data_IF_972085318337
#
_entry.id   IF_972085318337
#
_cell.length_a   1.000
_cell.length_b   1.000
_cell.length_c   1.000
_cell.angle_alpha   90.00
_cell.angle_beta   90.00
_cell.angle_gamma   90.00
#
_symmetry.space_group_name_H-M   'P 1'
#
loop_
_entity.id
_entity.type
_entity.pdbx_description
1 polymer ?
#
# COMPACT_ATOMS: atom_id res chain seq x y z
N UNK A 1 -16.53 -21.40 28.42
CA UNK A 1 -15.50 -21.37 27.68
C UNK A 1 -15.92 -21.17 26.44
N UNK A 2 -15.47 -20.40 25.89
CA UNK A 2 -15.46 -20.10 24.17
C UNK A 2 -15.65 -20.25 23.34
N UNK A 3 -16.32 -21.01 22.99
CA UNK A 3 -17.00 -22.23 21.60
C UNK A 3 -17.18 -21.60 20.37
N UNK A 4 -16.68 -19.98 20.11
CA UNK A 4 -16.79 -19.01 18.97
C UNK A 4 -15.47 -19.66 18.55
N UNK A 5 -15.75 -20.96 17.17
CA UNK A 5 -14.27 -21.49 16.40
C UNK A 5 -13.55 -20.52 15.38
N UNK A 6 -12.40 -20.51 15.58
CA UNK A 6 -11.62 -19.62 14.49
C UNK A 6 -12.04 -19.99 13.14
N UNK A 7 -12.02 -18.59 12.63
CA UNK A 7 -12.74 -18.62 11.16
C UNK A 7 -11.51 -19.11 10.18
N UNK A 8 -11.69 -19.99 9.56
CA UNK A 8 -10.44 -20.15 8.39
C UNK A 8 -10.24 -19.09 7.47
N UNK A 9 -8.82 -18.52 7.05
CA UNK A 9 -8.55 -17.30 6.39
C UNK A 9 -8.53 -17.95 4.57
N UNK A 10 -8.50 -17.02 3.95
CA UNK A 10 -8.58 -17.28 2.28
C UNK A 10 -7.55 -18.82 2.07
N UNK A 11 -6.33 -18.40 2.55
CA UNK A 11 -5.23 -18.87 2.49
C UNK A 11 -5.29 -20.12 3.00
N UNK A 12 -5.78 -20.57 4.44
CA UNK A 12 -5.97 -21.85 4.89
C UNK A 12 -7.06 -22.54 4.10
N UNK A 13 -8.00 -21.59 3.38
CA UNK A 13 -9.13 -22.78 2.42
C UNK A 13 -8.56 -23.50 1.03
N UNK A 14 -7.07 -22.27 0.53
CA UNK A 14 -6.56 -22.78 -0.55
C UNK A 14 -5.78 -23.69 -0.41
N UNK A 15 -5.26 -23.96 0.81
CA UNK A 15 -3.95 -24.89 1.53
C UNK A 15 -5.10 -25.93 1.55
N UNK A 16 -6.30 -25.88 2.17
CA UNK A 16 -7.55 -27.31 2.41
C UNK A 16 -7.66 -27.92 1.02
N UNK A 17 -7.96 -26.67 -0.07
CA UNK A 17 -8.80 -27.45 -1.28
C UNK A 17 -7.04 -28.15 -2.05
N UNK A 18 -5.94 -27.74 -1.97
CA UNK A 18 -4.84 -27.77 -2.62
C UNK A 18 -4.45 -30.27 -2.12
N UNK A 19 -4.83 -29.31 -0.31
CA UNK A 19 -4.45 -30.89 -0.01
C UNK A 19 -5.22 -32.00 -0.33
N UNK A 20 -6.79 -31.46 -0.85
CA UNK A 20 -7.80 -32.71 -1.31
C UNK A 20 -7.83 -32.88 -2.65
N UNK A 21 -7.09 -31.95 -3.49
CA UNK A 21 -6.25 -32.16 -4.63
C UNK A 21 -5.24 -33.34 -4.81
N UNK A 22 -4.25 -33.33 -3.92
CA UNK A 22 -3.08 -33.87 -3.72
C UNK A 22 -3.71 -35.41 -3.14
N UNK A 23 -4.91 -35.70 -2.51
CA UNK A 23 -5.25 -36.71 -1.85
C UNK A 23 -6.95 -36.81 -1.70
N UNK A 24 -7.35 -37.31 -3.15
CA UNK A 24 -8.72 -36.96 -2.93
C UNK A 24 -9.72 -38.32 -2.37
N UNK A 25 -8.64 -39.10 -1.88
CA UNK A 25 -9.57 -40.47 -1.03
C UNK A 25 -9.65 -40.14 0.28
N UNK A 26 -8.59 -39.05 0.57
CA UNK A 26 -8.86 -38.24 2.43
C UNK A 26 -10.81 -38.42 2.84
N UNK A 27 -11.13 -38.90 3.45
CA UNK A 27 -12.53 -38.36 3.97
C UNK A 27 -12.74 -36.95 4.61
N UNK A 28 -13.76 -36.13 4.62
CA UNK A 28 -14.00 -35.17 4.73
C UNK A 28 -13.82 -34.80 6.29
N UNK A 29 -13.84 -35.59 7.15
CA UNK A 29 -13.77 -36.13 8.83
C UNK A 29 -12.48 -36.00 8.90
N UNK A 30 -11.17 -36.51 8.28
CA UNK A 30 -10.18 -36.62 8.32
C UNK A 30 -9.36 -35.69 7.93
N UNK A 31 -9.87 -34.75 6.88
CA UNK A 31 -9.68 -32.86 6.64
C UNK A 31 -10.27 -32.05 7.10
N UNK A 32 -11.15 -32.56 8.33
CA UNK A 32 -11.71 -31.46 9.32
C UNK A 32 -10.32 -31.62 10.46
N UNK A 33 -9.49 -32.91 11.17
CA UNK A 33 -8.81 -33.16 11.82
C UNK A 33 -7.63 -32.68 11.16
N UNK A 34 -7.49 -32.79 10.09
CA UNK A 34 -6.39 -32.24 9.35
C UNK A 34 -5.90 -30.78 9.18
N UNK A 35 -6.94 -29.95 8.99
CA UNK A 35 -7.31 -28.75 9.12
C UNK A 35 -7.11 -28.09 10.26
N UNK A 36 -7.55 -28.93 11.61
CA UNK A 36 -7.51 -28.65 13.05
C UNK A 36 -5.94 -28.43 13.02
N UNK A 37 -5.59 -29.98 13.01
CA UNK A 37 -3.65 -30.12 13.24
C UNK A 37 -3.12 -28.26 12.61
N UNK A 38 -3.19 -28.53 11.11
CA UNK A 38 -2.15 -27.66 10.27
C UNK A 38 -2.42 -26.11 11.20
N UNK A 39 -3.87 -25.92 11.49
CA UNK A 39 -3.87 -24.02 11.61
C UNK A 39 -4.14 -24.03 13.66
N UNK A 40 -4.08 -25.07 14.14
CA UNK A 40 -4.00 -24.83 15.76
C UNK A 40 -5.64 -24.45 15.27
N UNK A 41 -5.99 -25.24 14.89
CA UNK A 41 -7.79 -24.79 15.43
C UNK A 41 -8.34 -25.47 17.17
N UNK A 42 -8.63 -24.72 17.43
CA UNK A 42 -9.17 -25.22 19.25
C UNK A 42 -10.17 -26.12 18.40
N UNK A 43 -11.05 -26.30 18.20
CA UNK A 43 -12.21 -26.87 17.25
C UNK A 43 -11.96 -27.59 15.80
N UNK A 44 -12.39 -28.85 15.34
CA UNK A 44 -12.27 -29.18 14.23
C UNK A 44 -13.40 -28.76 12.89
N UNK A 45 -13.22 -28.03 11.89
CA UNK A 45 -14.17 -27.56 11.42
C UNK A 45 -15.17 -28.75 10.69
N UNK A 46 -16.53 -28.22 10.85
CA UNK A 46 -17.61 -29.52 10.56
C UNK A 46 -17.39 -29.88 9.26
N UNK A 47 -17.83 -31.36 9.22
CA UNK A 47 -17.87 -31.95 7.31
C UNK A 47 -18.33 -31.31 6.65
N UNK A 48 -19.50 -30.71 7.15
CA UNK A 48 -20.67 -29.61 6.18
C UNK A 48 -19.59 -28.39 5.65
N UNK A 49 -18.67 -27.73 6.24
CA UNK A 49 -17.86 -26.75 5.94
C UNK A 49 -16.55 -26.95 5.44
N UNK A 50 -16.46 -28.34 5.55
CA UNK A 50 -15.05 -28.44 4.49
C UNK A 50 -15.82 -28.85 2.94
N UNK A 51 -16.97 -29.65 3.05
CA UNK A 51 -17.78 -29.57 1.90
C UNK A 51 -18.30 -27.92 1.34
N UNK A 52 -18.65 -27.45 1.91
CA UNK A 52 -18.65 -26.20 1.44
C UNK A 52 -17.72 -25.73 0.53
N UNK A 53 -16.66 -25.39 1.57
CA UNK A 53 -14.97 -25.14 0.88
C UNK A 53 -14.63 -25.82 -0.16
N UNK A 54 -15.00 -26.54 -0.64
CA UNK A 54 -14.66 -27.64 -2.07
C UNK A 54 -15.29 -27.19 -2.98
N UNK A 55 -16.42 -27.31 -2.58
CA UNK A 55 -17.67 -26.98 -3.68
C UNK A 55 -17.37 -25.47 -4.46
N UNK A 56 -17.03 -24.50 -3.46
CA UNK A 56 -16.72 -23.18 -3.21
C UNK A 56 -15.15 -23.31 -4.08
N UNK A 57 -14.42 -23.74 -4.52
CA UNK A 57 -13.22 -24.34 -4.43
C UNK A 57 -12.73 -23.07 -5.90
N UNK A 58 -13.21 -22.92 -6.99
CA UNK A 58 -12.93 -21.97 -8.05
C UNK A 58 -13.26 -20.51 -7.26
N UNK A 59 -14.51 -20.30 -6.69
CA UNK A 59 -14.64 -18.93 -5.85
C UNK A 59 -13.31 -18.65 -5.26
N UNK A 60 -13.09 -19.20 -4.19
CA UNK A 60 -12.56 -19.18 -3.15
C UNK A 60 -10.97 -18.86 -4.15
N UNK A 61 -10.50 -19.78 -5.21
CA UNK A 61 -9.33 -19.56 -5.55
C UNK A 61 -9.36 -17.89 -6.39
N UNK A 62 -10.22 -17.39 -7.35
CA UNK A 62 -10.43 -16.50 -7.56
C UNK A 62 -11.00 -15.33 -6.79
N UNK A 63 -10.64 -15.29 -5.42
CA UNK A 63 -10.79 -14.37 -4.24
C UNK A 63 -9.74 -14.30 -3.50
N UNK A 64 -8.58 -15.50 -4.17
CA UNK A 64 -7.05 -15.30 -3.84
C UNK A 64 -6.59 -14.33 -4.67
N UNK A 65 -6.96 -14.49 -5.28
CA UNK A 65 -6.02 -13.61 -6.59
C UNK A 65 -6.78 -12.29 -6.52
N UNK A 66 -7.35 -11.57 -6.06
CA UNK A 66 -8.30 -10.57 -5.68
C UNK A 66 -7.63 -9.55 -4.52
N UNK A 67 -7.34 -8.41 -5.43
CA UNK A 67 -7.01 -7.64 -4.18
C UNK A 67 -7.86 -7.15 -3.01
N UNK A 68 -9.39 -6.95 -4.03
CA UNK A 68 -10.49 -6.27 -2.74
C UNK A 68 -11.13 -7.18 -2.02
N UNK A 69 -10.64 -8.58 -1.17
CA UNK A 69 -10.83 -9.51 -0.31
C UNK A 69 -10.12 -9.15 0.96
N UNK A 70 -10.76 -9.19 2.16
CA UNK A 70 -9.95 -9.51 3.30
C UNK A 70 -9.39 -10.63 3.72
N UNK A 71 -8.67 -10.74 4.53
CA UNK A 71 -7.84 -12.55 4.76
C UNK A 71 -9.53 -13.34 5.08
N UNK A 72 -10.62 -13.20 5.43
CA UNK A 72 -12.00 -13.92 6.08
C UNK A 72 -12.29 -13.99 4.85
N UNK A 73 -12.21 -13.63 3.59
CA UNK A 73 -12.88 -13.91 2.33
C UNK A 73 -13.93 -12.54 2.10
N UNK A 74 -14.33 -11.78 3.21
CA UNK A 74 -15.30 -10.98 2.33
C UNK A 74 -14.86 -10.08 1.79
N UNK A 75 -15.89 -9.69 0.50
CA UNK A 75 -15.04 -8.63 -0.24
C UNK A 75 -15.25 -6.93 0.46
N UNK A 76 -14.20 -6.21 0.16
CA UNK A 76 -14.19 -4.99 0.79
C UNK A 76 -15.14 -4.41 -0.08
N UNK A 77 -16.43 -3.86 0.30
CA UNK A 77 -17.19 -3.07 0.42
C UNK A 77 -16.37 -1.34 -0.16
N UNK A 78 -15.60 -1.00 -0.95
CA UNK A 78 -15.03 0.25 -1.85
C UNK A 78 -15.96 0.89 -1.93
N UNK A 79 -16.45 2.22 -1.48
CA UNK A 79 -17.60 2.74 -1.74
C UNK A 79 -17.63 3.04 -2.59
N UNK A 80 -16.43 3.57 -2.88
CA UNK A 80 -16.22 4.00 -4.90
C UNK A 80 -15.26 3.23 -5.28
N UNK A 81 -15.51 2.18 -6.16
CA UNK A 81 -14.12 1.33 -6.93
C UNK A 81 -13.49 2.38 -7.62
N UNK A 82 -13.94 3.57 -8.81
CA UNK A 82 -13.30 4.06 -9.52
C UNK A 82 -12.38 5.25 -8.66
N UNK A 83 -12.42 5.80 -7.43
CA UNK A 83 -11.77 6.38 -7.16
C UNK A 83 -10.62 5.99 -6.49
N UNK A 84 -10.95 4.51 -5.73
CA UNK A 84 -9.86 3.48 -5.32
C UNK A 84 -8.87 3.22 -6.57
N UNK A 85 -9.30 2.87 -7.77
CA UNK A 85 -8.66 2.43 -8.79
C UNK A 85 -7.82 3.65 -8.79
N UNK A 86 -7.99 4.97 -9.62
CA UNK A 86 -7.51 6.03 -10.10
C UNK A 86 -6.57 6.21 -9.03
N UNK A 87 -6.77 6.62 -6.99
CA UNK A 87 -5.93 6.64 -6.80
C UNK A 87 -4.64 5.48 -6.19
N UNK A 88 -4.78 4.55 -6.22
CA UNK A 88 -4.04 3.61 -6.48
C UNK A 88 -3.06 2.94 -7.73
N UNK A 89 -3.96 3.51 -8.70
CA UNK A 89 -2.79 3.69 -10.27
C UNK A 89 -1.72 4.71 -9.79
N UNK A 90 -2.46 6.20 -9.06
CA UNK A 90 -1.28 7.24 -8.67
C UNK A 90 -0.34 7.17 -7.65
N UNK A 91 -0.58 5.75 -6.68
CA UNK A 91 0.22 5.20 -5.55
C UNK A 91 1.25 4.57 -6.47
N UNK A 92 0.74 3.30 -7.56
CA UNK A 92 2.12 2.74 -8.31
C UNK A 92 2.70 3.24 -8.53
N UNK A 93 2.24 4.51 -9.54
CA UNK A 93 3.02 5.15 -9.99
C UNK A 93 4.04 6.12 -9.30
N UNK A 94 3.77 6.78 -8.39
CA UNK A 94 4.94 7.49 -7.15
C UNK A 94 5.94 6.44 -6.85
N UNK A 95 4.96 5.49 -6.07
CA UNK A 95 6.26 4.26 -5.81
C UNK A 95 7.29 3.42 -7.04
N UNK A 96 6.91 3.97 -8.17
CA UNK A 96 7.92 3.31 -9.40
C UNK A 96 8.91 4.95 -9.65
N UNK A 97 8.32 5.56 -9.11
CA UNK A 97 9.05 6.93 -9.30
C UNK A 97 9.98 7.47 -7.78
N UNK A 98 9.80 6.59 -6.67
CA UNK A 98 10.26 6.48 -5.55
C UNK A 98 10.04 7.76 -4.85
N UNK A 99 8.82 8.59 -5.74
CA UNK A 99 8.68 9.65 -4.82
C UNK A 99 7.68 9.48 -3.44
N UNK A 100 8.08 9.95 -2.22
CA UNK A 100 7.53 9.87 -0.72
C UNK A 100 6.08 10.52 -0.93
N UNK A 101 4.88 9.24 -0.69
CA UNK A 101 3.13 9.82 -0.27
C UNK A 101 3.35 10.56 0.87
N UNK A 102 3.05 11.27 0.98
CA UNK A 102 2.08 11.87 2.02
C UNK A 102 0.56 11.33 1.81
N UNK A 103 0.05 11.74 3.58
CA UNK A 103 -1.17 11.30 3.35
C UNK A 103 -1.42 12.83 2.67
N UNK A 104 -1.51 14.10 3.41
CA UNK A 104 -2.02 15.31 2.49
C UNK A 104 -1.89 15.32 1.18
N UNK A 105 -0.76 14.50 0.35
CA UNK A 105 -0.68 14.44 -1.34
C UNK A 105 -1.62 13.83 -1.61
N UNK A 106 -2.27 12.48 -0.81
CA UNK A 106 -2.94 11.68 -1.13
C UNK A 106 -4.65 12.38 -1.08
N UNK A 107 -4.93 12.92 0.27
CA UNK A 107 -5.80 13.39 0.26
C UNK A 107 -6.20 14.75 -0.78
N UNK A 108 -5.07 15.36 -1.00
CA UNK A 108 -5.65 16.44 -2.40
C UNK A 108 -5.72 15.61 -3.57
N UNK A 109 -4.92 14.64 -4.08
CA UNK A 109 -5.35 14.11 -5.11
C UNK A 109 -6.65 13.13 -5.29
N UNK A 110 -6.90 13.02 -3.85
CA UNK A 110 -8.41 11.84 -4.06
C UNK A 110 -9.15 13.08 -4.32
N UNK A 111 -9.23 14.42 -3.49
CA UNK A 111 -9.97 15.09 -3.89
C UNK A 111 -10.25 15.64 -5.39
N UNK A 112 -9.18 15.62 -6.07
CA UNK A 112 -9.15 16.09 -7.69
C UNK A 112 -9.74 14.81 -8.33
N UNK A 113 -9.78 14.10 -7.93
CA UNK A 113 -9.73 12.58 -8.61
C UNK A 113 -11.69 12.72 -8.43
N UNK A 114 -12.12 12.97 -7.17
CA UNK A 114 -13.53 13.56 -6.84
C UNK A 114 -14.45 14.58 -7.79
N UNK A 115 -13.72 14.97 -7.76
CA UNK A 115 -13.66 16.44 -8.55
C UNK A 115 -14.40 16.14 -10.09
N UNK A 116 -13.17 15.28 -10.68
CA UNK A 116 -13.46 14.98 -11.68
C UNK A 116 -14.24 13.96 -12.27
N UNK A 117 -15.01 13.31 -11.43
CA UNK A 117 -15.91 12.16 -11.67
C UNK A 117 -17.34 12.97 -11.94
N UNK A 118 -17.74 12.28 -13.07
CA UNK A 118 -19.40 12.49 -13.56
C UNK A 118 -20.13 12.29 -12.33
N UNK A 119 -19.73 11.00 -11.95
CA UNK A 119 -20.70 10.99 -10.28
C UNK A 119 -20.19 11.05 -9.08
N UNK A 120 -19.47 12.02 -8.72
CA UNK A 120 -18.77 12.29 -7.53
C UNK A 120 -19.50 11.56 -6.39
N UNK A 121 -18.91 10.32 -5.74
CA UNK A 121 -19.48 9.48 -4.58
C UNK A 121 -19.95 10.56 -3.48
N UNK A 122 -21.36 10.67 -2.62
CA UNK A 122 -21.68 10.96 -1.11
C UNK A 122 -20.59 11.34 -0.68
N UNK A 123 -19.38 10.13 -0.04
CA UNK A 123 -18.93 10.05 0.84
C UNK A 123 -18.05 11.08 1.03
N UNK A 124 -17.90 11.71 2.35
CA UNK A 124 -16.82 12.52 2.73
C UNK A 124 -15.44 11.75 2.90
N UNK A 125 -13.97 11.88 2.30
CA UNK A 125 -12.68 11.59 1.90
C UNK A 125 -12.56 11.77 3.58
N UNK A 126 -13.00 11.02 4.45
CA UNK A 126 -12.42 10.55 5.66
C UNK A 126 -10.79 10.57 6.10
N UNK A 127 -10.57 10.63 7.12
CA UNK A 127 -9.31 10.60 8.30
C UNK A 127 -9.45 8.96 8.08
N UNK A 128 -10.75 8.29 8.60
CA UNK A 128 -10.76 6.56 8.76
C UNK A 128 -10.46 5.69 7.24
N UNK A 129 -11.34 6.54 6.12
CA UNK A 129 -11.30 5.90 4.57
C UNK A 129 -9.42 6.01 4.41
N UNK A 130 -8.69 7.30 4.49
CA UNK A 130 -7.66 7.29 4.11
C UNK A 130 -6.58 6.52 5.21
N UNK A 131 -6.61 5.80 6.03
CA UNK A 131 -5.98 5.21 6.80
C UNK A 131 -5.98 3.81 6.10
N UNK A 132 -7.34 3.56 5.65
CA UNK A 132 -7.62 2.19 5.34
C UNK A 132 -6.93 1.98 4.41
N UNK A 133 -7.07 3.10 3.22
CA UNK A 133 -6.56 2.85 2.24
C UNK A 133 -4.97 2.92 2.18
N UNK A 134 -4.45 3.74 2.89
CA UNK A 134 -2.78 3.98 3.11
C UNK A 134 -2.10 2.26 3.59
N UNK A 135 -2.88 1.90 4.85
CA UNK A 135 -2.72 0.77 5.13
C UNK A 135 -2.75 -0.57 3.82
N UNK A 136 -4.09 -0.69 2.71
CA UNK A 136 -3.98 -1.58 2.00
C UNK A 136 -2.74 -1.22 0.90
N UNK A 137 -1.88 -0.37 0.35
CA UNK A 137 -0.94 -0.28 -0.12
C UNK A 137 0.19 -0.39 0.06
N UNK A 138 0.11 -0.15 1.28
CA UNK A 138 1.20 -0.79 1.86
C UNK A 138 1.96 0.60 2.72
N UNK A 139 1.70 1.70 2.43
CA UNK A 139 1.77 3.08 2.70
C UNK A 139 1.98 3.17 4.49
N UNK A 140 3.32 3.45 4.87
CA UNK A 140 3.33 3.34 6.23
C UNK A 140 3.02 4.81 6.54
N UNK A 141 3.01 5.26 7.59
CA UNK A 141 2.68 6.43 8.70
C UNK A 141 4.74 6.88 8.97
N UNK A 142 5.34 7.41 8.22
CA UNK A 142 6.72 7.92 8.43
C UNK A 142 5.93 9.02 9.36
N UNK A 143 5.81 9.34 10.67
CA UNK A 143 6.15 10.37 11.41
C UNK A 143 7.28 10.55 11.06
N UNK A 144 7.68 11.69 10.87
CA UNK A 144 8.58 12.17 10.93
C UNK A 144 8.92 12.87 12.10
N UNK A 145 9.87 12.12 13.09
CA UNK A 145 10.14 12.41 14.20
C UNK A 145 11.07 13.38 13.65
N UNK A 146 11.47 13.84 13.69
CA UNK A 146 12.78 15.55 13.63
C UNK A 146 13.31 14.82 14.56
N UNK A 147 14.54 14.86 13.80
CA UNK A 147 16.11 15.14 13.82
C UNK A 147 16.57 14.40 14.98
N UNK A 148 17.96 13.48 14.74
CA UNK A 148 19.40 13.71 15.01
C UNK A 148 19.86 12.81 14.57
N UNK A 149 21.26 13.04 14.23
CA UNK A 149 22.21 12.13 14.12
C UNK A 149 22.31 11.56 15.22
N UNK A 150 23.53 10.44 15.45
CA UNK A 150 24.08 10.06 16.33
C UNK A 150 22.86 9.18 17.42
N UNK A 151 23.62 7.89 17.85
CA UNK A 151 25.25 6.73 18.27
C UNK A 151 24.87 5.93 17.97
N UNK A 152 26.48 5.73 17.41
CA UNK A 152 27.15 4.76 17.09
C UNK A 152 26.99 3.55 19.00
N UNK A 153 26.79 2.55 18.58
CA UNK A 153 27.79 1.38 19.62
C UNK A 153 27.12 1.40 20.91
N UNK A 154 26.44 0.08 20.75
CA UNK A 154 26.52 -1.25 21.60
C UNK A 154 25.55 -2.01 22.01
N UNK A 155 25.78 -3.56 21.06
CA UNK A 155 25.83 -4.88 21.46
C UNK A 155 26.65 -5.69 21.26
N UNK A 156 28.12 -5.54 21.44
CA UNK A 156 28.81 -7.08 21.30
C UNK A 156 28.89 -8.40 22.44
N UNK A 157 28.02 -9.51 22.46
CA UNK A 157 28.41 -10.72 22.52
C UNK A 157 28.06 -11.91 21.71
N UNK A 158 28.49 -12.50 20.88
CA UNK A 158 29.44 -13.31 21.11
C UNK A 158 30.30 -13.84 19.37
N UNK A 159 30.91 -14.79 19.12
CA UNK A 159 31.96 -15.78 19.05
C UNK A 159 33.23 -15.54 18.32
N UNK A 160 34.28 -15.23 19.04
CA UNK A 160 35.42 -15.49 18.42
C UNK A 160 35.56 -16.97 18.47
N UNK A 161 36.06 -17.31 17.19
CA UNK A 161 36.64 -18.41 16.85
C UNK A 161 37.75 -18.17 15.51
N UNK A 162 38.90 -18.71 15.44
CA UNK A 162 40.32 -17.73 14.80
C UNK A 162 40.25 -18.72 13.57
N UNK A 163 40.46 -18.49 12.67
CA UNK A 163 40.90 -19.18 11.63
C UNK A 163 42.33 -17.95 10.94
N UNK A 164 43.47 -17.79 11.22
CA UNK A 164 44.81 -17.34 10.51
C UNK A 164 45.11 -17.96 9.05
N UNK A 165 45.12 -16.85 7.89
CA UNK A 165 45.53 -17.41 7.04
C UNK A 165 45.96 -15.88 6.69
N UNK A 166 47.36 -15.52 5.51
CA UNK A 166 47.88 -14.64 5.06
C UNK A 166 47.83 -14.59 3.82
N UNK A 167 47.79 -13.31 3.20
CA UNK A 167 48.01 -12.98 1.74
C UNK A 167 47.72 -13.55 0.61
N UNK A 168 46.99 -12.47 0.08
CA UNK A 168 47.18 -12.60 -1.80
C UNK A 168 46.75 -10.90 -2.26
N UNK A 169 47.09 -10.42 -2.89
CA UNK A 169 47.00 -9.28 -3.33
C UNK A 169 46.07 -9.56 -4.26
N UNK A 170 45.54 -8.17 -4.88
CA UNK A 170 44.65 -7.87 -6.08
C UNK A 170 43.06 -8.39 -6.18
N UNK A 171 42.61 -6.95 -5.87
CA UNK A 171 41.72 -5.82 -6.97
C UNK A 171 40.98 -4.83 -6.34
N UNK A 172 41.88 -3.97 -6.23
CA UNK A 172 41.21 -2.29 -6.03
C UNK A 172 40.43 -2.26 -7.73
N UNK A 173 38.78 -1.94 -7.60
CA UNK A 173 38.17 -1.39 -8.43
C UNK A 173 37.09 -0.69 -7.41
N UNK A 174 37.57 0.54 -7.22
CA UNK A 174 36.32 1.64 -6.49
C UNK A 174 35.31 2.24 -7.75
N UNK A 175 34.17 1.50 -7.15
CA UNK A 175 33.24 2.35 -7.64
C UNK A 175 32.23 2.93 -6.68
N UNK A 176 32.77 4.32 -6.71
CA UNK A 176 32.94 5.64 -6.34
C UNK A 176 30.79 5.47 -6.68
N UNK A 177 30.15 5.40 -5.22
CA UNK A 177 28.57 5.65 -5.37
C UNK A 177 28.36 6.36 -3.60
N UNK A 178 28.96 7.44 -3.52
CA UNK A 178 29.29 8.03 -2.06
C UNK A 178 29.38 9.76 -2.30
N UNK A 179 29.13 9.96 -3.48
CA UNK A 179 29.52 11.95 -3.26
C UNK A 179 27.91 12.18 -4.45
N UNK A 180 27.09 12.75 -3.96
CA UNK A 180 26.28 13.85 -4.40
C UNK A 180 25.03 14.16 -3.98
N UNK A 181 25.08 13.74 -2.72
CA UNK A 181 23.41 14.39 -2.10
C UNK A 181 23.38 15.81 -1.75
N UNK A 182 24.02 16.27 -1.74
CA UNK A 182 24.79 18.00 -1.46
C UNK A 182 23.75 18.90 -3.15
N UNK A 183 24.73 18.24 -4.15
CA UNK A 183 24.50 18.96 -5.26
C UNK A 183 22.75 18.69 -5.66
N UNK A 184 22.60 17.19 -5.56
CA UNK A 184 21.23 16.81 -5.79
C UNK A 184 20.11 17.65 -5.14
N UNK A 185 20.63 17.76 -3.61
CA UNK A 185 19.42 18.74 -2.66
C UNK A 185 19.72 20.05 -3.56
N UNK A 186 20.54 20.61 -3.72
CA UNK A 186 20.93 21.71 -4.62
C UNK A 186 20.43 22.35 -5.40
N UNK A 187 20.10 21.25 -6.61
CA UNK A 187 19.41 20.88 -8.00
C UNK A 187 17.89 20.60 -7.29
N UNK A 188 17.47 20.21 -6.29
CA UNK A 188 16.11 20.52 -6.06
C UNK A 188 15.34 21.26 -5.78
N UNK A 189 16.41 21.57 -4.74
CA UNK A 189 15.71 23.38 -4.00
C UNK A 189 15.47 24.20 -5.35
N UNK A 190 16.61 24.47 -6.58
CA UNK A 190 16.27 25.48 -7.58
C UNK A 190 15.57 24.99 -7.96
N UNK A 191 15.45 23.92 -8.41
CA UNK A 191 14.30 23.54 -9.36
C UNK A 191 12.41 23.99 -8.64
N UNK A 192 12.88 24.16 -7.48
CA UNK A 192 11.35 24.05 -6.22
C UNK A 192 11.25 25.60 -6.24
N UNK A 193 12.32 26.36 -6.03
CA UNK A 193 12.30 27.78 -6.57
C UNK A 193 11.39 28.57 -7.57
N UNK A 194 12.25 27.96 -8.66
CA UNK A 194 11.56 28.02 -10.43
C UNK A 194 9.99 27.78 -10.24
N UNK A 195 9.81 27.02 -9.47
CA UNK A 195 8.08 26.24 -10.28
C UNK A 195 7.30 27.05 -8.94
N UNK A 196 7.63 27.59 -7.56
CA UNK A 196 7.30 28.66 -6.92
C UNK A 196 7.24 29.87 -7.71
N UNK A 197 8.19 30.67 -8.07
CA UNK A 197 7.90 31.60 -9.28
C UNK A 197 7.35 31.65 -10.20
N UNK A 198 7.41 30.45 -10.97
CA UNK A 198 6.09 30.13 -11.63
C UNK A 198 4.20 30.30 -11.69
N UNK A 199 4.17 29.94 -10.58
CA UNK A 199 3.33 29.51 -9.81
C UNK A 199 2.85 31.09 -9.68
N UNK A 200 3.90 31.80 -8.65
CA UNK A 200 3.33 33.23 -8.68
C UNK A 200 3.04 34.07 -10.02
N UNK A 201 4.01 33.73 -11.12
CA UNK A 201 3.00 34.55 -12.61
C UNK A 201 2.11 34.15 -13.04
N UNK A 202 1.86 32.93 -12.46
CA UNK A 202 0.62 31.93 -13.32
C UNK A 202 -0.32 32.79 -12.52
N UNK A 203 -0.47 33.06 -10.97
CA UNK A 203 -1.51 33.67 -10.22
C UNK A 203 -1.47 35.33 -10.61
N UNK A 204 -0.45 35.85 -11.12
CA UNK A 204 -0.60 37.44 -11.64
C UNK A 204 -1.24 37.14 -12.94
N UNK A 205 -1.21 36.29 -13.84
CA UNK A 205 -1.88 36.62 -15.20
C UNK A 205 -3.69 36.45 -14.78
N UNK A 206 -3.62 35.20 -14.32
CA UNK A 206 -5.01 34.88 -13.62
C UNK A 206 -5.47 36.06 -12.76
N UNK A 207 -5.10 37.19 -12.13
CA UNK A 207 -5.56 38.20 -12.01
C UNK A 207 -6.08 39.56 -12.71
N UNK A 208 -4.26 39.35 -13.77
CA UNK A 208 -5.11 40.10 -15.14
C UNK A 208 -6.43 39.63 -15.92
N UNK A 209 -6.49 38.58 -15.96
CA UNK A 209 -7.47 38.13 -17.29
C UNK A 209 -8.77 38.19 -16.03
N UNK A 210 -8.76 38.23 -14.84
CA UNK A 210 -10.06 38.64 -14.10
C UNK A 210 -10.30 39.82 -13.77
N UNK A 211 -9.01 41.02 -13.94
CA UNK A 211 -9.50 42.33 -14.01
C UNK A 211 -10.15 42.35 -15.17
N UNK A 212 -9.68 41.87 -16.42
CA UNK A 212 -10.42 41.96 -18.14
C UNK A 212 -11.88 42.03 -18.34
N UNK A 213 -11.95 40.54 -17.60
CA UNK A 213 -13.28 39.93 -17.36
C UNK A 213 -14.12 40.85 -16.82
N UNK A 214 -13.98 41.42 -15.81
CA UNK A 214 -14.62 42.40 -15.06
C UNK A 214 -15.13 43.69 -15.97
N UNK A 215 -14.22 44.38 -16.56
CA UNK A 215 -14.21 45.34 -17.40
C UNK A 215 -15.20 44.86 -18.96
N UNK A 216 -15.11 43.49 -19.22
CA UNK A 216 -16.08 43.36 -20.36
C UNK A 216 -17.57 42.83 -19.78
N UNK A 217 -17.66 42.46 -18.58
CA UNK A 217 -19.19 42.09 -17.65
C UNK A 217 -19.82 43.82 -17.14
N UNK A 218 -18.51 44.47 -16.85
CA UNK A 218 -19.37 45.62 -16.37
C UNK A 218 -19.84 46.73 -18.06
N UNK A 219 -18.98 46.30 -19.04
CA UNK A 219 -19.56 47.01 -20.39
C UNK A 219 -20.47 46.61 -20.90
N UNK A 220 -20.86 45.20 -20.66
CA UNK A 220 -22.23 44.39 -21.20
C UNK A 220 -23.48 45.34 -20.77
N UNK A 221 -23.25 46.29 -19.97
CA UNK A 221 -24.67 47.01 -19.64
C UNK A 221 -25.24 48.44 -19.59
N UNK A 222 -24.69 48.43 -20.65
CA UNK A 222 -25.05 50.07 -21.60
C UNK A 222 -25.69 49.61 -23.04
#
# INVERSE_FOLDING_TARGET
MSTKGKWLTIEQKCELIAQHRSEPSTTYTQLALWTKSRFDLSVPPTRQTIRNILQAAAEIESKRQSDNVTAKGRRLCVRSRELENQLGQYVRECQTRGVQLTRRLLQSRAREIRDTMQHPPVHNLSVGWLTRFMKRHGLRFQKERGSLAEETMKSTKHFAQEIICPDTKSMIQESTYGLNTATDRAHVERLRLKAIERLREIEKEAKGIRKYLRILDGGSKA
#
